data_IF_136653073057
#
_entry.id   IF_136653073057
#
_cell.length_a   1.000
_cell.length_b   1.000
_cell.length_c   1.000
_cell.angle_alpha   90.00
_cell.angle_beta   90.00
_cell.angle_gamma   90.00
#
_symmetry.space_group_name_H-M   'P 1'
#
loop_
_entity.id
_entity.type
_entity.pdbx_description
1 polymer ?
#
# COMPACT_ATOMS: atom_id res chain seq x y z
N UNK A 1 -15.57 -62.26 -9.81
CA UNK A 1 -15.48 -61.23 -9.03
C UNK A 1 -14.71 -60.46 -8.71
N UNK A 2 -13.25 -60.90 -8.69
CA UNK A 2 -12.03 -60.80 -8.73
C UNK A 2 -11.64 -58.93 -9.71
N UNK A 3 -12.07 -58.84 -10.58
CA UNK A 3 -11.80 -57.95 -12.25
C UNK A 3 -12.54 -56.58 -11.62
N UNK A 4 -13.47 -56.37 -10.29
CA UNK A 4 -13.90 -54.68 -9.74
C UNK A 4 -12.41 -54.35 -8.90
N UNK A 5 -12.47 -55.02 -8.38
CA UNK A 5 -11.52 -54.76 -7.01
C UNK A 5 -10.48 -53.95 -7.80
N UNK A 6 -9.31 -54.35 -8.48
CA UNK A 6 -8.07 -54.07 -9.28
C UNK A 6 -8.57 -52.95 -9.97
N UNK A 7 -9.77 -52.44 -10.64
CA UNK A 7 -9.95 -50.90 -11.17
C UNK A 7 -9.84 -49.72 -9.85
N UNK A 8 -11.12 -50.28 -8.82
CA UNK A 8 -10.74 -49.10 -8.12
C UNK A 8 -9.97 -48.77 -7.21
N UNK A 9 -8.67 -49.74 -6.97
CA UNK A 9 -7.45 -49.71 -5.97
C UNK A 9 -6.78 -48.38 -7.23
N UNK A 10 -6.51 -48.84 -8.60
CA UNK A 10 -5.93 -48.14 -9.34
C UNK A 10 -6.54 -46.30 -9.41
N UNK A 11 -7.71 -46.22 -9.42
CA UNK A 11 -8.44 -44.96 -9.44
C UNK A 11 -8.44 -44.44 -8.04
N UNK A 12 -7.97 -44.43 -6.61
CA UNK A 12 -8.17 -44.49 -5.71
C UNK A 12 -6.48 -43.84 -5.81
N UNK A 13 -5.68 -44.87 -6.23
CA UNK A 13 -4.12 -44.54 -6.37
C UNK A 13 -3.63 -42.92 -7.34
N UNK A 14 -4.40 -43.10 -8.32
CA UNK A 14 -4.77 -41.78 -9.34
C UNK A 14 -5.06 -40.44 -8.27
N UNK A 15 -5.95 -40.37 -8.30
CA UNK A 15 -6.68 -39.52 -7.09
C UNK A 15 -5.92 -39.54 -5.62
N UNK A 16 -5.03 -39.79 -5.30
CA UNK A 16 -4.25 -39.51 -4.36
C UNK A 16 -2.74 -38.82 -5.05
N UNK A 17 -2.67 -39.84 -5.75
CA UNK A 17 -1.61 -38.52 -6.91
C UNK A 17 -1.24 -37.18 -7.09
N UNK A 18 -2.73 -36.77 -7.76
CA UNK A 18 -3.52 -35.41 -8.32
C UNK A 18 -3.53 -34.60 -7.25
N UNK A 19 -3.74 -34.61 -5.86
CA UNK A 19 -3.77 -33.87 -4.44
C UNK A 19 -2.25 -33.27 -4.43
N UNK A 20 -0.86 -33.97 -4.52
CA UNK A 20 0.13 -33.84 -3.91
C UNK A 20 0.98 -33.20 -4.96
N UNK A 21 0.07 -32.46 -6.06
CA UNK A 21 1.04 -31.39 -6.77
C UNK A 21 0.20 -30.10 -6.99
N UNK A 22 -0.62 -29.68 -5.57
CA UNK A 22 -1.31 -28.07 -5.20
C UNK A 22 0.47 -27.59 -4.65
N UNK A 23 1.24 -26.60 -5.91
CA UNK A 23 2.22 -26.16 -5.49
C UNK A 23 1.81 -25.11 -4.89
N UNK A 24 1.63 -24.61 -3.48
CA UNK A 24 1.40 -23.32 -3.26
C UNK A 24 2.00 -22.02 -4.14
N UNK A 25 1.33 -21.55 -4.82
CA UNK A 25 2.07 -20.24 -5.72
C UNK A 25 2.17 -19.94 -4.61
N UNK A 26 3.72 -19.06 -4.57
CA UNK A 26 4.88 -18.40 -3.91
C UNK A 26 4.10 -16.66 -4.14
N UNK A 27 3.46 -16.30 -3.17
CA UNK A 27 3.65 -14.98 -3.12
C UNK A 27 5.19 -14.45 -3.40
N UNK A 28 5.26 -13.69 -4.90
CA UNK A 28 6.53 -13.08 -5.11
C UNK A 28 6.35 -11.71 -4.06
N UNK A 29 7.32 -11.58 -2.90
CA UNK A 29 7.05 -10.27 -2.33
C UNK A 29 8.53 -9.46 -3.41
N UNK A 30 8.12 -8.77 -3.91
CA UNK A 30 8.84 -7.49 -4.60
C UNK A 30 9.13 -6.76 -3.91
N UNK A 31 10.44 -6.66 -3.17
CA UNK A 31 10.88 -5.96 -2.61
C UNK A 31 11.99 -4.98 -2.72
N UNK A 32 11.21 -3.89 -2.84
CA UNK A 32 11.79 -2.93 -3.64
C UNK A 32 13.17 -1.85 -2.86
N UNK A 33 14.31 -1.41 -3.37
CA UNK A 33 15.24 -0.75 -2.71
C UNK A 33 14.85 0.49 -2.12
N UNK A 34 14.51 0.67 -0.63
CA UNK A 34 13.93 2.45 -0.04
C UNK A 34 15.11 3.03 0.16
N UNK A 35 14.73 4.41 -0.76
CA UNK A 35 15.62 5.32 -0.69
C UNK A 35 15.26 6.08 1.72
N UNK A 36 16.50 5.86 1.88
CA UNK A 36 16.16 6.26 3.45
C UNK A 36 16.56 7.59 3.57
N UNK A 37 17.19 8.24 4.60
CA UNK A 37 17.67 9.64 4.94
C UNK A 37 18.88 9.16 5.23
N UNK A 38 19.14 7.64 5.26
CA UNK A 38 21.31 7.70 5.16
C UNK A 38 21.42 7.77 3.58
N UNK A 39 20.77 7.24 3.03
CA UNK A 39 21.02 7.18 1.54
C UNK A 39 20.99 8.52 1.29
N UNK A 40 20.05 9.74 1.49
CA UNK A 40 19.93 11.22 1.16
C UNK A 40 21.36 11.95 2.13
N UNK A 41 21.64 11.76 2.87
CA UNK A 41 22.50 12.12 3.74
C UNK A 41 23.74 12.34 3.00
N UNK A 42 24.19 10.67 2.31
CA UNK A 42 24.78 10.76 1.58
C UNK A 42 25.48 11.09 0.71
N UNK A 43 23.99 11.24 -0.11
CA UNK A 43 24.23 11.53 -1.57
C UNK A 43 24.75 13.00 -2.05
N UNK A 44 25.05 13.57 -3.07
CA UNK A 44 25.27 14.91 -3.51
C UNK A 44 23.43 15.72 -3.77
N UNK A 45 23.67 16.91 -3.56
CA UNK A 45 22.88 17.64 -3.83
C UNK A 45 22.22 17.48 -5.64
N UNK A 46 23.17 16.69 -6.59
CA UNK A 46 22.67 16.31 -7.79
C UNK A 46 21.77 15.09 -7.81
N UNK A 47 21.97 14.17 -6.85
CA UNK A 47 21.35 12.74 -6.43
C UNK A 47 20.09 13.39 -6.15
N UNK A 48 19.93 13.89 -4.99
CA UNK A 48 19.09 14.48 -4.27
C UNK A 48 17.90 15.22 -5.14
N UNK A 49 18.65 15.84 -6.30
CA UNK A 49 17.38 16.74 -6.99
C UNK A 49 17.07 15.75 -7.82
N UNK A 50 17.83 14.62 -8.46
CA UNK A 50 17.40 13.44 -9.63
C UNK A 50 16.53 12.58 -8.96
N UNK A 51 16.89 12.04 -7.35
CA UNK A 51 15.48 11.45 -6.76
C UNK A 51 14.42 11.94 -6.54
N UNK A 52 14.12 13.81 -6.83
CA UNK A 52 12.81 14.70 -6.37
C UNK A 52 12.15 14.39 -7.67
N UNK A 53 12.87 14.73 -8.70
CA UNK A 53 12.41 14.68 -10.29
C UNK A 53 12.00 13.23 -10.73
N UNK A 54 12.79 12.10 -9.97
CA UNK A 54 12.29 11.03 -10.92
C UNK A 54 10.88 10.34 -10.29
N UNK A 55 10.45 11.14 -8.83
CA UNK A 55 9.38 10.29 -7.79
C UNK A 55 8.25 11.87 -8.86
N UNK A 56 8.36 13.02 -9.13
CA UNK A 56 7.71 14.08 -9.98
C UNK A 56 7.15 13.55 -10.99
N UNK A 57 8.14 12.76 -11.91
CA UNK A 57 7.80 12.51 -13.09
C UNK A 57 6.80 10.81 -12.68
N UNK A 58 7.17 10.25 -12.08
CA UNK A 58 6.27 8.70 -11.57
C UNK A 58 4.84 8.80 -11.19
N UNK A 59 4.62 10.14 -10.26
CA UNK A 59 3.54 10.68 -10.08
C UNK A 59 2.87 11.48 -10.90
N UNK A 60 3.56 11.62 -11.95
CA UNK A 60 2.55 12.88 -13.12
C UNK A 60 2.53 11.59 -14.11
N UNK A 61 2.83 10.52 -14.22
CA UNK A 61 2.79 9.17 -14.99
C UNK A 61 1.08 8.87 -14.69
N UNK A 62 1.26 8.39 -13.54
CA UNK A 62 0.55 7.77 -12.25
C UNK A 62 -0.69 8.61 -12.77
N UNK A 63 -0.83 9.84 -12.94
CA UNK A 63 -2.47 10.79 -12.55
C UNK A 63 -2.31 10.78 -14.32
N UNK A 64 -1.48 11.09 -15.17
CA UNK A 64 -2.41 10.61 -16.60
C UNK A 64 -2.92 9.51 -16.71
N UNK A 65 -2.64 7.95 -15.77
CA UNK A 65 -3.36 6.85 -16.32
C UNK A 65 -4.49 6.43 -14.98
N UNK A 66 -4.71 7.74 -14.06
CA UNK A 66 -5.21 6.99 -13.11
C UNK A 66 -6.48 6.66 -13.79
N UNK A 67 -7.23 7.39 -14.46
CA UNK A 67 -8.55 6.95 -15.25
C UNK A 67 -9.69 7.88 -14.72
N UNK A 68 -10.89 7.87 -15.42
CA UNK A 68 -12.05 8.39 -14.68
C UNK A 68 -13.56 7.63 -14.66
N UNK A 69 -13.90 7.85 -13.38
CA UNK A 69 -13.33 8.54 -12.10
C UNK A 69 -11.89 7.64 -11.25
N UNK A 70 -11.17 8.34 -10.53
CA UNK A 70 -9.95 7.95 -10.10
C UNK A 70 -10.30 6.24 -8.93
N UNK A 71 -8.64 5.76 -8.90
CA UNK A 71 -9.29 4.65 -8.21
C UNK A 71 -9.91 4.99 -6.79
N UNK A 72 -10.34 4.06 -5.94
CA UNK A 72 -10.89 4.55 -4.72
C UNK A 72 -9.51 5.09 -3.39
N UNK A 73 -8.85 4.27 -3.86
CA UNK A 73 -7.39 4.49 -2.91
C UNK A 73 -6.56 5.30 -3.40
N UNK A 74 -6.26 6.02 -4.50
CA UNK A 74 -5.31 6.50 -4.68
C UNK A 74 -5.42 7.66 -4.85
N UNK A 75 -3.60 7.85 -4.08
CA UNK A 75 -3.12 9.21 -3.47
C UNK A 75 -2.54 10.13 -4.01
N UNK A 76 -2.70 9.64 -5.83
CA UNK A 76 -1.93 10.48 -6.85
C UNK A 76 -2.68 12.02 -6.35
N UNK A 77 -4.01 12.13 -6.42
CA UNK A 77 -4.39 13.92 -6.59
C UNK A 77 -3.45 14.90 -5.64
N UNK A 78 -3.81 13.78 -4.30
CA UNK A 78 -3.24 14.50 -2.90
C UNK A 78 -1.44 14.95 -2.96
N UNK A 79 -0.76 13.96 -4.05
CA UNK A 79 0.44 13.61 -4.38
C UNK A 79 0.40 15.39 -5.52
N UNK A 80 -0.03 15.50 -6.43
CA UNK A 80 0.07 16.36 -7.28
C UNK A 80 -0.60 17.71 -6.84
N UNK A 81 -1.71 18.04 -5.99
CA UNK A 81 -1.82 19.31 -5.74
C UNK A 81 -1.38 19.17 -4.47
N UNK A 82 -0.96 19.03 -3.59
CA UNK A 82 -0.20 18.79 -2.47
C UNK A 82 1.26 19.34 -2.75
N UNK A 83 1.99 18.85 -3.47
CA UNK A 83 3.68 19.18 -4.34
C UNK A 83 3.32 20.27 -5.62
N UNK A 84 2.16 20.78 -6.27
CA UNK A 84 2.35 21.65 -7.07
C UNK A 84 2.70 22.77 -6.63
N UNK A 85 2.93 23.48 -5.42
CA UNK A 85 3.47 24.43 -4.98
C UNK A 85 4.26 24.86 -4.86
N UNK A 86 5.60 23.89 -4.19
CA UNK A 86 7.05 23.75 -4.70
C UNK A 86 7.58 23.65 -5.90
N UNK A 87 9.03 24.26 -6.05
CA UNK A 87 9.99 23.88 -6.74
C UNK A 87 10.93 22.29 -6.70
N UNK A 88 11.44 21.99 -7.38
CA UNK A 88 12.34 21.18 -7.21
C UNK A 88 13.21 21.00 -6.36
N UNK A 89 13.82 22.70 -5.74
CA UNK A 89 14.73 22.77 -5.25
C UNK A 89 14.49 22.91 -3.85
N UNK A 90 13.17 23.58 -3.51
CA UNK A 90 12.66 23.68 -2.34
C UNK A 90 11.77 22.16 -1.59
N UNK A 91 11.50 21.56 -2.64
CA UNK A 91 11.55 20.68 -1.93
C UNK A 91 12.50 19.33 -1.48
N UNK A 92 13.71 19.71 -2.11
CA UNK A 92 15.06 18.87 -1.48
C UNK A 92 15.14 19.73 -0.62
N UNK A 93 15.63 21.16 -0.02
CA UNK A 93 15.67 22.07 1.10
C UNK A 93 15.02 21.37 1.89
N UNK A 94 13.84 21.59 2.09
CA UNK A 94 12.66 21.12 2.98
C UNK A 94 13.31 20.01 3.33
N UNK A 95 13.42 18.73 2.68
CA UNK A 95 13.85 17.16 3.01
C UNK A 95 15.00 17.18 3.65
N UNK A 96 15.93 18.18 2.98
CA UNK A 96 17.33 18.52 3.83
C UNK A 96 17.29 19.04 5.56
N UNK A 97 16.11 19.85 5.74
CA UNK A 97 16.08 20.62 6.77
C UNK A 97 15.55 19.48 7.51
N UNK A 98 14.45 18.65 7.12
CA UNK A 98 13.91 17.79 7.74
C UNK A 98 14.96 16.67 8.43
N UNK A 99 15.81 16.32 7.77
CA UNK A 99 16.75 15.27 7.90
C UNK A 99 17.64 15.85 8.96
N UNK A 100 17.89 17.03 8.80
CA UNK A 100 18.73 17.99 9.89
C UNK A 100 17.93 18.01 11.58
N UNK A 101 16.52 18.50 11.52
CA UNK A 101 16.15 18.84 12.24
C UNK A 101 15.90 17.01 13.52
N UNK A 102 15.69 16.33 12.77
CA UNK A 102 15.68 14.52 13.10
C UNK A 102 16.70 13.64 12.67
N UNK A 103 18.08 13.90 13.32
CA UNK A 103 18.93 12.79 13.00
C UNK A 103 18.78 11.71 13.86
N UNK A 104 17.78 11.22 14.14
CA UNK A 104 17.67 9.80 14.94
C UNK A 104 16.46 9.54 14.39
N UNK A 105 15.86 9.92 12.75
CA UNK A 105 14.94 9.41 11.75
C UNK A 105 15.19 9.26 10.61
N UNK A 106 17.06 8.86 10.80
CA UNK A 106 18.25 8.62 9.67
C UNK A 106 17.40 7.19 8.77
N UNK A 107 16.77 6.28 9.22
CA UNK A 107 16.37 5.21 8.64
C UNK A 107 14.40 5.31 7.90
N UNK A 108 14.36 6.45 8.44
CA UNK A 108 12.90 7.20 7.56
C UNK A 108 13.17 7.13 6.02
N UNK A 109 12.39 6.72 5.31
CA UNK A 109 12.08 7.03 3.88
C UNK A 109 11.96 8.31 3.52
N UNK A 110 12.73 8.59 2.41
CA UNK A 110 12.65 9.74 1.52
C UNK A 110 11.19 10.56 1.35
N UNK A 111 10.34 9.40 0.62
CA UNK A 111 9.54 9.40 0.02
C UNK A 111 8.41 9.69 1.07
N UNK A 112 8.76 9.11 2.09
CA UNK A 112 7.39 9.37 3.49
C UNK A 112 7.77 10.26 4.38
N UNK A 113 8.48 11.18 4.26
CA UNK A 113 9.45 12.67 4.56
C UNK A 113 8.51 13.34 3.35
N UNK A 114 8.65 13.16 2.04
CA UNK A 114 7.56 14.12 1.11
C UNK A 114 6.43 13.94 1.24
N UNK A 115 5.71 12.75 1.20
CA UNK A 115 4.82 12.75 1.41
C UNK A 115 4.10 13.48 3.30
N UNK A 116 4.30 13.19 4.00
CA UNK A 116 4.01 13.46 5.46
C UNK A 116 3.91 15.09 5.46
N UNK A 117 5.62 15.65 4.58
CA UNK A 117 6.13 16.81 5.65
C UNK A 117 5.67 17.73 4.65
N UNK A 118 5.30 17.52 3.16
CA UNK A 118 5.18 18.42 2.22
C UNK A 118 3.68 18.01 0.94
N UNK A 119 3.87 16.70 0.83
CA UNK A 119 2.25 16.40 -0.15
C UNK A 119 1.09 16.94 0.76
N UNK A 120 0.87 15.97 1.74
CA UNK A 120 -0.20 15.37 2.71
C UNK A 120 -0.90 16.95 3.40
N UNK A 121 0.18 17.56 3.74
CA UNK A 121 0.02 18.63 4.77
C UNK A 121 -0.55 20.19 4.14
N UNK A 122 -0.30 20.19 2.72
CA UNK A 122 -0.51 20.70 1.39
C UNK A 122 -1.16 20.77 0.21
N UNK A 123 -2.41 19.43 0.40
CA UNK A 123 -3.13 19.24 -0.41
C UNK A 123 -4.34 19.78 0.44
N UNK A 124 -5.24 20.11 -0.37
CA UNK A 124 -6.70 20.23 -0.26
C UNK A 124 -7.80 19.38 0.66
N UNK A 125 -8.39 19.64 1.50
CA UNK A 125 -8.95 18.92 2.78
C UNK A 125 -10.41 18.19 1.72
N UNK A 126 -10.09 16.70 2.41
CA UNK A 126 -11.15 15.74 1.61
C UNK A 126 -10.48 15.56 0.13
N UNK A 127 -9.32 16.27 -0.22
CA UNK A 127 -8.99 15.07 -1.36
C UNK A 127 -7.97 13.55 -1.37
N UNK A 128 -7.88 13.07 -0.04
CA UNK A 128 -7.74 12.49 0.71
C UNK A 128 -8.23 12.02 1.34
N UNK A 129 -9.60 11.30 1.29
CA UNK A 129 -10.61 11.28 2.42
C UNK A 129 -10.14 9.04 2.96
N UNK A 130 -9.78 9.51 4.10
CA UNK A 130 -9.70 7.95 4.64
C UNK A 130 -10.90 7.76 5.64
N UNK A 131 -11.77 8.28 5.27
CA UNK A 131 -13.33 7.96 5.97
C UNK A 131 -13.54 7.17 5.43
N UNK A 132 -13.38 6.26 4.48
CA UNK A 132 -14.05 5.11 3.89
C UNK A 132 -13.99 4.12 5.27
N UNK A 133 -15.05 4.35 6.07
CA UNK A 133 -16.15 3.33 6.99
C UNK A 133 -15.20 2.03 6.69
N UNK A 134 -14.45 1.83 7.95
CA UNK A 134 -14.55 0.48 8.44
C UNK A 134 -15.89 0.15 8.74
N UNK A 135 -16.54 -0.66 7.61
CA UNK A 135 -17.26 -1.45 7.55
C UNK A 135 -17.50 -2.51 8.21
N UNK A 136 -17.73 -2.21 9.70
CA UNK A 136 -17.97 -3.36 10.75
C UNK A 136 -18.68 -4.34 10.48
N UNK A 137 -18.14 -5.35 9.75
CA UNK A 137 -18.36 -6.44 9.23
C UNK A 137 -19.36 -7.34 10.20
N UNK A 138 -20.87 -7.22 10.63
CA UNK A 138 -21.46 -7.60 11.21
C UNK A 138 -20.62 -9.51 12.35
N UNK A 139 -20.24 -9.81 12.88
CA UNK A 139 -19.98 -10.57 13.45
C UNK A 139 -20.95 -11.38 13.65
N UNK A 140 -20.82 -13.00 13.05
CA UNK A 140 -22.72 -13.58 12.68
C UNK A 140 -22.50 -14.07 14.46
N UNK A 141 -23.26 -13.78 14.83
CA UNK A 141 -23.43 -14.91 15.69
C UNK A 141 -24.29 -14.05 17.55
N UNK A 142 -24.91 -13.23 17.47
CA UNK A 142 -25.64 -13.37 18.95
C UNK A 142 -26.87 -13.27 18.84
N UNK A 143 -27.43 -14.87 19.24
CA UNK A 143 -28.79 -14.90 19.08
C UNK A 143 -29.39 -13.81 20.43
N UNK A 144 -30.28 -12.82 19.52
CA UNK A 144 -31.49 -12.01 20.69
C UNK A 144 -31.93 -13.35 21.54
N UNK A 145 -32.32 -13.69 22.89
CA UNK A 145 -32.86 -14.10 23.52
C UNK A 145 -34.45 -13.27 23.57
N UNK A 146 -35.06 -14.41 23.46
CA UNK A 146 -36.39 -13.28 23.79
C UNK A 146 -36.99 -13.62 24.78
N UNK A 147 -36.68 -12.67 25.79
CA UNK A 147 -37.56 -12.35 26.93
C UNK A 147 -39.08 -11.48 27.32
N UNK A 148 -39.90 -12.21 26.78
CA UNK A 148 -41.23 -12.14 27.16
C UNK A 148 -41.07 -11.15 28.81
N UNK A 149 -41.80 -9.96 28.61
CA UNK A 149 -42.20 -9.49 30.44
C UNK A 149 -43.82 -9.51 29.53
N UNK A 150 -44.31 -9.34 30.44
CA UNK A 150 -45.73 -9.48 30.39
C UNK A 150 -46.30 -8.10 31.10
N UNK A 151 -47.14 -7.56 30.64
CA UNK A 151 -48.06 -6.17 31.58
C UNK A 151 -48.80 -7.20 32.96
N UNK A 152 -48.51 -6.25 33.76
CA UNK A 152 -50.16 -5.45 33.78
C UNK A 152 -50.32 -4.26 33.85
#
# INVERSE_FOLDING_TARGET
MMRMRARQVVFGLALALAVAVAVPALAQDYEMPVVTGDHWQRSTPQERKAFVLGAATIIELDQEVQGTPPAKKSTINAWAQGLSHFTFDQMVAAIDKWYAEHPDKATRPVIEVMWYELAKPNCPPGTFDQSGTEEEKPMPGKKAGKGKVAKP
#
